data_IF_704659176700
#
_entry.id   IF_704659176700
#
_cell.length_a   1.000
_cell.length_b   1.000
_cell.length_c   1.000
_cell.angle_alpha   90.00
_cell.angle_beta   90.00
_cell.angle_gamma   90.00
#
_symmetry.space_group_name_H-M   'P 1'
#
loop_
_entity.id
_entity.type
_entity.pdbx_description
1 polymer ?
#
# COMPACT_ATOMS: atom_id res chain seq x y z
N UNK A 1 12.50 16.28 -5.95
CA UNK A 1 13.42 16.08 -7.17
C UNK A 1 14.50 14.85 -6.87
N UNK A 2 15.16 14.61 -5.98
CA UNK A 2 15.85 13.34 -6.19
C UNK A 2 15.08 12.44 -6.40
N UNK A 3 14.03 11.49 -6.34
CA UNK A 3 13.58 10.83 -6.94
C UNK A 3 13.09 10.69 -8.49
N UNK A 4 12.71 11.78 -9.07
CA UNK A 4 13.06 11.97 -10.36
C UNK A 4 14.19 11.86 -11.25
N UNK A 5 15.35 12.62 -9.86
CA UNK A 5 17.07 11.96 -10.68
C UNK A 5 17.19 10.60 -10.64
N UNK A 6 16.98 9.29 -9.93
CA UNK A 6 17.02 8.34 -9.56
C UNK A 6 16.17 7.69 -10.65
N UNK A 7 14.75 8.54 -10.88
CA UNK A 7 14.19 7.20 -11.78
C UNK A 7 14.53 7.31 -13.50
N UNK A 8 15.45 8.63 -13.70
CA UNK A 8 16.03 9.13 -14.64
C UNK A 8 17.60 7.96 -14.57
N UNK A 9 18.21 8.11 -13.64
CA UNK A 9 19.25 7.39 -13.53
C UNK A 9 18.77 5.59 -13.59
N UNK A 10 17.69 5.42 -13.56
CA UNK A 10 17.40 3.58 -13.44
C UNK A 10 17.39 3.55 -14.80
N UNK A 11 17.16 4.09 -16.29
CA UNK A 11 16.56 4.01 -16.92
C UNK A 11 17.55 2.67 -18.10
N UNK A 12 16.93 1.21 -17.61
CA UNK A 12 17.98 0.35 -19.09
C UNK A 12 18.58 0.75 -19.83
N UNK A 13 18.09 1.73 -20.91
CA UNK A 13 18.54 2.31 -21.86
C UNK A 13 20.03 2.53 -22.09
N UNK A 14 20.61 3.21 -20.80
CA UNK A 14 21.84 3.75 -20.26
C UNK A 14 22.76 2.69 -19.98
N UNK A 15 22.37 1.49 -19.59
CA UNK A 15 23.14 0.33 -19.10
C UNK A 15 23.50 -0.32 -20.16
N UNK A 16 22.15 -0.01 -21.04
CA UNK A 16 22.33 -0.89 -22.36
C UNK A 16 23.38 -0.40 -23.71
N UNK A 17 23.32 0.83 -23.39
CA UNK A 17 24.09 2.04 -24.29
C UNK A 17 25.32 2.14 -23.70
N UNK A 18 26.31 2.10 -22.61
CA UNK A 18 27.81 2.04 -22.39
C UNK A 18 27.79 0.91 -22.04
N UNK A 19 26.97 -0.89 -22.30
CA UNK A 19 27.89 -1.89 -22.49
C UNK A 19 27.70 -2.34 -24.17
N UNK A 20 27.30 -1.94 -24.62
CA UNK A 20 27.36 -1.62 -26.03
C UNK A 20 28.14 -0.89 -26.71
N UNK A 21 28.40 0.21 -26.03
CA UNK A 21 30.58 0.87 -26.29
C UNK A 21 31.30 0.20 -25.90
N UNK A 22 31.17 -0.98 -25.08
CA UNK A 22 32.43 -1.68 -24.84
C UNK A 22 32.36 -3.49 -25.51
N UNK A 23 31.33 -3.23 -26.44
CA UNK A 23 31.72 -4.18 -27.98
C UNK A 23 31.96 -4.23 -28.94
N UNK A 24 32.08 -4.91 -29.64
CA UNK A 24 32.51 -4.63 -31.31
C UNK A 24 31.44 -5.65 -32.48
N UNK A 25 31.22 -5.40 -33.15
CA UNK A 25 30.57 -5.66 -34.50
C UNK A 25 31.90 -5.90 -35.61
N UNK A 26 31.72 -7.08 -36.28
CA UNK A 26 32.24 -7.15 -37.55
C UNK A 26 31.99 -6.67 -39.03
N UNK A 27 32.53 -5.62 -39.67
CA UNK A 27 32.27 -4.99 -40.86
C UNK A 27 32.80 -5.35 -42.11
N UNK A 28 32.59 -6.23 -43.22
CA UNK A 28 34.08 -6.54 -43.65
C UNK A 28 34.72 -7.43 -42.94
N UNK A 29 36.28 -6.49 -42.92
CA UNK A 29 37.59 -6.87 -42.26
C UNK A 29 37.46 -5.95 -41.54
N UNK A 30 36.94 -5.10 -40.94
CA UNK A 30 37.36 -4.28 -40.03
C UNK A 30 36.09 -4.37 -38.58
N UNK A 31 36.51 -3.60 -37.57
CA UNK A 31 35.70 -4.04 -35.97
C UNK A 31 35.34 -2.62 -35.75
N UNK A 32 33.94 -2.50 -35.66
CA UNK A 32 33.26 -1.10 -34.89
C UNK A 32 32.31 -0.98 -34.07
N UNK A 33 32.03 0.38 -33.20
CA UNK A 33 31.00 -0.01 -32.18
C UNK A 33 29.69 -0.05 -32.44
N UNK A 34 29.07 -1.30 -31.86
CA UNK A 34 27.84 -1.47 -32.70
C UNK A 34 27.10 0.24 -32.41
N UNK A 35 27.00 0.84 -31.99
CA UNK A 35 26.46 2.27 -31.55
C UNK A 35 26.60 3.07 -32.46
N UNK A 36 28.36 3.38 -32.86
CA UNK A 36 28.25 4.30 -34.21
C UNK A 36 29.56 3.39 -34.75
N UNK A 37 28.51 3.20 -35.86
CA UNK A 37 29.82 2.54 -37.10
C UNK A 37 31.42 3.75 -37.90
N UNK A 38 31.29 5.20 -37.32
CA UNK A 38 32.24 5.76 -37.27
C UNK A 38 33.22 5.36 -36.40
N UNK A 39 33.31 4.50 -35.72
CA UNK A 39 34.05 4.41 -34.69
C UNK A 39 34.91 3.28 -35.30
N UNK A 40 35.82 3.07 -34.98
CA UNK A 40 36.54 1.48 -35.32
C UNK A 40 36.78 0.70 -33.56
N UNK A 41 37.07 -0.30 -33.22
CA UNK A 41 36.75 -0.47 -31.75
C UNK A 41 38.60 -0.85 -31.19
N UNK A 42 39.63 -0.38 -32.20
CA UNK A 42 41.15 -0.60 -31.59
C UNK A 42 41.77 0.35 -31.96
N UNK A 43 41.06 1.76 -32.44
CA UNK A 43 41.47 3.20 -32.10
C UNK A 43 42.34 3.38 -30.93
N UNK A 44 43.72 3.80 -31.14
CA UNK A 44 43.68 4.33 -29.85
C UNK A 44 43.29 5.23 -28.93
N UNK A 45 42.48 6.50 -29.24
CA UNK A 45 42.17 7.84 -28.47
C UNK A 45 40.42 6.98 -27.93
N UNK A 46 40.09 6.24 -28.80
CA UNK A 46 38.87 5.21 -28.41
C UNK A 46 38.97 4.50 -27.41
N UNK A 47 39.54 4.02 -27.53
CA UNK A 47 39.77 2.78 -26.27
C UNK A 47 40.72 3.68 -25.05
N UNK A 48 41.34 4.44 -24.70
CA UNK A 48 41.68 5.07 -23.93
C UNK A 48 40.72 5.97 -23.35
N UNK A 49 39.35 6.42 -24.04
CA UNK A 49 38.64 7.23 -23.16
C UNK A 49 37.16 6.54 -22.93
N UNK A 50 36.79 5.73 -24.04
CA UNK A 50 35.59 5.12 -23.77
C UNK A 50 35.64 4.19 -22.91
N UNK A 51 36.96 3.13 -22.74
CA UNK A 51 36.61 1.75 -21.66
C UNK A 51 36.33 2.30 -20.79
N UNK A 52 37.43 3.42 -19.80
CA UNK A 52 36.95 3.29 -18.34
C UNK A 52 35.77 4.34 -18.12
N UNK A 53 35.76 5.08 -19.08
CA UNK A 53 34.54 6.40 -18.72
C UNK A 53 33.62 5.42 -18.56
N UNK A 54 33.15 4.13 -19.73
CA UNK A 54 31.79 3.00 -19.42
C UNK A 54 31.95 2.54 -18.86
N UNK A 55 33.44 1.66 -18.27
CA UNK A 55 32.97 0.81 -16.96
C UNK A 55 32.78 1.47 -15.93
N UNK A 56 33.02 2.91 -15.48
CA UNK A 56 33.03 3.52 -14.47
C UNK A 56 31.46 3.63 -14.31
N UNK A 57 30.99 4.03 -15.40
CA UNK A 57 29.58 3.85 -15.09
C UNK A 57 28.62 3.11 -15.03
N UNK A 58 29.39 2.01 -15.94
CA UNK A 58 28.11 0.96 -15.63
C UNK A 58 28.46 0.26 -14.03
N UNK A 59 29.43 0.31 -13.27
CA UNK A 59 30.06 0.09 -11.97
C UNK A 59 28.89 0.95 -11.04
N UNK A 60 29.24 2.58 -11.64
CA UNK A 60 28.19 2.78 -11.06
C UNK A 60 26.69 3.10 -10.46
N UNK A 61 26.45 2.22 -11.96
CA UNK A 61 24.81 1.74 -11.93
C UNK A 61 24.90 0.37 -11.40
N UNK A 62 25.29 -0.18 -11.59
CA UNK A 62 25.04 -1.73 -10.60
C UNK A 62 25.60 -1.45 -9.20
N UNK A 63 26.47 -0.72 -8.76
CA UNK A 63 26.14 -0.29 -7.57
C UNK A 63 25.38 0.24 -7.13
N UNK A 64 24.20 1.00 -7.05
CA UNK A 64 23.29 2.09 -7.14
C UNK A 64 22.79 2.04 -6.14
N UNK A 65 21.74 0.32 -7.26
CA UNK A 65 20.33 -0.63 -6.40
C UNK A 65 21.23 -1.02 -4.61
N UNK A 66 22.30 -1.73 -4.95
CA UNK A 66 22.57 -2.07 -3.71
C UNK A 66 22.87 -0.92 -1.91
N UNK A 67 23.62 0.18 -2.51
CA UNK A 67 23.22 1.57 -1.59
C UNK A 67 22.18 1.76 -1.24
N UNK A 68 21.33 1.53 -2.26
CA UNK A 68 19.69 2.22 -1.56
C UNK A 68 19.31 1.15 -0.71
N UNK A 69 19.31 -0.38 -1.33
CA UNK A 69 18.95 -1.60 -0.12
C UNK A 69 19.58 -1.55 0.72
N UNK A 70 20.92 -1.32 1.31
CA UNK A 70 21.41 -0.77 2.26
C UNK A 70 20.89 0.04 3.16
N UNK A 71 20.65 0.75 2.97
CA UNK A 71 20.02 2.40 3.45
C UNK A 71 18.47 1.69 3.88
N UNK A 72 17.81 1.08 3.07
CA UNK A 72 16.24 0.11 3.49
C UNK A 72 16.55 -0.54 4.58
N UNK A 73 17.49 -1.89 4.26
CA UNK A 73 18.06 -2.79 5.27
C UNK A 73 18.30 -2.64 6.69
N UNK A 74 19.27 -1.04 6.59
CA UNK A 74 19.59 -0.62 7.71
C UNK A 74 18.04 -0.18 8.66
N UNK A 75 16.96 0.74 8.01
CA UNK A 75 15.78 0.90 8.35
C UNK A 75 14.76 -0.46 8.42
N UNK A 76 15.17 -1.05 8.52
CA UNK A 76 13.84 -2.08 7.98
C UNK A 76 12.63 -2.70 9.39
N UNK A 77 13.11 -2.20 10.68
CA UNK A 77 12.23 -1.90 11.54
C UNK A 77 11.36 -0.88 11.16
N UNK A 78 12.28 0.79 11.22
CA UNK A 78 11.44 2.00 10.72
C UNK A 78 10.60 2.01 9.34
N UNK A 79 10.14 0.85 8.47
CA UNK A 79 9.74 1.24 7.03
C UNK A 79 8.09 1.97 7.60
N UNK A 80 7.51 1.56 8.36
CA UNK A 80 5.88 2.19 8.77
C UNK A 80 6.22 3.20 9.10
N UNK A 81 7.26 4.43 9.34
CA UNK A 81 7.52 5.37 9.95
C UNK A 81 7.53 6.26 8.86
N UNK A 82 6.44 7.60 8.67
CA UNK A 82 6.15 8.45 7.25
C UNK A 82 7.46 8.92 7.03
N UNK A 83 8.84 9.48 7.51
CA UNK A 83 9.88 9.70 7.26
C UNK A 83 9.77 9.00 5.85
N UNK A 84 11.05 7.62 6.84
CA UNK A 84 11.03 5.99 5.88
C UNK A 84 10.24 6.18 4.86
N UNK A 85 9.10 5.67 4.85
CA UNK A 85 8.72 5.63 3.36
C UNK A 85 7.97 6.68 2.79
N UNK A 86 8.13 7.97 2.78
CA UNK A 86 8.07 9.30 2.02
C UNK A 86 9.29 9.19 1.18
N UNK A 87 10.34 8.82 1.86
CA UNK A 87 11.92 8.62 1.06
C UNK A 87 11.79 7.48 0.31
N UNK A 88 11.83 6.29 0.75
CA UNK A 88 12.00 4.86 0.30
C UNK A 88 10.88 4.07 -0.30
N UNK A 89 9.46 4.49 0.13
CA UNK A 89 8.47 3.50 -0.23
C UNK A 89 8.10 3.05 -1.25
N UNK A 90 8.62 3.75 -2.09
CA UNK A 90 8.45 3.64 -3.91
C UNK A 90 8.92 1.72 -4.28
N UNK A 91 10.18 2.08 -3.22
CA UNK A 91 11.04 0.79 -3.42
C UNK A 91 10.61 -0.78 -2.91
N UNK A 92 9.17 -0.37 -1.61
CA UNK A 92 9.07 -2.13 -1.11
C UNK A 92 7.07 -1.74 -0.91
N UNK A 93 6.62 -0.46 -0.64
CA UNK A 93 4.99 -0.71 -0.34
C UNK A 93 4.44 -1.58 -1.45
N UNK A 94 4.26 -1.88 -2.26
CA UNK A 94 3.84 -2.69 -2.93
C UNK A 94 4.33 -4.29 -3.15
N UNK A 95 5.37 -4.59 -2.00
CA UNK A 95 5.53 -5.67 -1.54
C UNK A 95 5.04 -6.11 0.06
N UNK A 96 5.23 -7.42 0.22
CA UNK A 96 5.07 -7.65 1.53
C UNK A 96 6.24 -7.05 2.49
N UNK A 97 6.02 -7.05 3.67
CA UNK A 97 7.24 -6.25 4.89
C UNK A 97 8.21 -7.39 5.12
N UNK A 98 8.55 -8.85 4.49
CA UNK A 98 9.11 -9.63 4.48
C UNK A 98 10.29 -9.11 3.30
N UNK A 99 9.22 -9.28 2.02
CA UNK A 99 10.12 -8.84 0.58
C UNK A 99 10.15 -7.46 0.36
N UNK A 100 10.95 -7.29 1.43
CA UNK A 100 11.02 -5.45 1.36
C UNK A 100 12.45 -5.18 0.02
N UNK A 101 13.02 -5.94 -0.42
CA UNK A 101 14.27 -5.90 -1.19
C UNK A 101 13.89 -6.48 -2.81
N UNK A 102 12.07 -6.66 -2.94
CA UNK A 102 12.79 -7.60 -4.26
C UNK A 102 12.52 -6.67 -5.23
N UNK A 103 12.37 -5.06 -5.22
CA UNK A 103 12.39 -4.31 -6.66
C UNK A 103 13.79 -4.57 -6.84
N UNK A 104 14.79 -5.12 -6.07
CA UNK A 104 16.24 -4.86 -5.95
C UNK A 104 16.68 -6.03 -7.15
N UNK A 105 15.26 -7.09 -6.74
CA UNK A 105 15.83 -8.13 -7.68
C UNK A 105 15.56 -8.46 -8.93
N UNK A 106 14.04 -7.18 -8.75
CA UNK A 106 13.77 -7.20 -10.28
C UNK A 106 14.70 -6.37 -10.82
N UNK A 107 15.80 -5.36 -10.60
CA UNK A 107 16.45 -4.74 -11.80
C UNK A 107 17.58 -5.11 -11.58
N UNK A 108 18.20 -6.43 -10.82
CA UNK A 108 19.40 -7.29 -10.91
C UNK A 108 19.14 -8.08 -12.24
N UNK A 109 17.64 -8.85 -12.24
CA UNK A 109 17.32 -9.54 -13.47
C UNK A 109 17.28 -8.86 -14.55
N UNK A 110 17.16 -7.57 -15.01
CA UNK A 110 17.05 -6.66 -15.42
C UNK A 110 18.31 -6.13 -16.19
N UNK A 111 19.20 -5.93 -15.01
CA UNK A 111 20.85 -5.60 -15.54
C UNK A 111 21.33 -6.80 -15.91
N UNK A 112 21.42 -7.77 -15.58
CA UNK A 112 21.85 -9.56 -15.86
C UNK A 112 21.14 -9.59 -17.29
N UNK A 113 20.39 -9.25 -17.76
CA UNK A 113 19.26 -9.81 -19.11
C UNK A 113 20.44 -8.73 -20.23
N UNK A 114 20.44 -7.34 -19.73
CA UNK A 114 20.77 -6.35 -20.55
C UNK A 114 22.50 -7.14 -20.99
N UNK A 115 23.67 -7.23 -19.88
CA UNK A 115 24.64 -8.16 -20.13
C UNK A 115 24.62 -9.35 -20.78
N UNK A 116 23.50 -10.12 -21.06
CA UNK A 116 23.70 -11.64 -21.52
C UNK A 116 23.35 -10.85 -22.97
N UNK A 117 22.39 -10.19 -23.05
CA UNK A 117 21.90 -9.63 -24.64
C UNK A 117 22.81 -9.07 -25.29
N UNK A 118 23.88 -8.16 -24.64
CA UNK A 118 24.93 -7.28 -25.32
C UNK A 118 26.40 -7.59 -25.60
N UNK A 119 26.55 -8.54 -24.40
CA UNK A 119 27.91 -9.18 -24.45
C UNK A 119 28.22 -10.89 -25.13
N UNK A 120 26.97 -11.48 -24.40
CA UNK A 120 27.20 -12.78 -25.55
C UNK A 120 26.61 -12.95 -26.71
N UNK A 121 25.42 -12.14 -27.12
CA UNK A 121 25.16 -12.12 -28.41
C UNK A 121 25.62 -12.14 -29.45
N UNK A 122 26.42 -11.07 -29.53
CA UNK A 122 27.75 -10.72 -30.90
C UNK A 122 27.98 -11.97 -31.46
N UNK A 123 28.44 -12.62 -30.11
CA UNK A 123 29.44 -14.32 -30.64
C UNK A 123 28.64 -15.71 -30.24
N UNK A 124 28.14 -15.89 -29.72
CA UNK A 124 26.77 -16.75 -29.22
C UNK A 124 25.42 -16.51 -28.97
N UNK A 125 24.42 -15.81 -30.54
CA UNK A 125 23.60 -15.82 -30.29
C UNK A 125 22.59 -16.80 -29.62
N UNK A 126 22.34 -17.63 -30.38
CA UNK A 126 21.59 -19.02 -29.64
C UNK A 126 21.49 -19.29 -28.33
N UNK A 127 23.21 -19.14 -27.57
CA UNK A 127 23.39 -19.29 -26.06
C UNK A 127 22.97 -17.69 -24.92
N UNK A 128 22.91 -17.00 -25.85
CA UNK A 128 22.58 -15.91 -25.36
C UNK A 128 20.82 -15.59 -25.12
N UNK A 129 20.18 -16.33 -26.05
CA UNK A 129 18.82 -16.27 -26.09
C UNK A 129 18.50 -17.74 -25.10
N UNK A 130 18.87 -18.76 -24.95
CA UNK A 130 18.72 -19.77 -24.34
C UNK A 130 18.99 -19.20 -22.40
N UNK A 131 20.33 -18.77 -22.36
CA UNK A 131 21.05 -18.24 -21.05
C UNK A 131 19.38 -17.50 -20.58
N UNK A 132 19.33 -16.36 -21.65
CA UNK A 132 17.96 -15.33 -21.44
C UNK A 132 16.88 -16.09 -20.79
N UNK A 133 16.42 -16.95 -21.30
CA UNK A 133 14.93 -17.87 -20.88
C UNK A 133 14.92 -18.79 -19.92
N UNK A 134 16.47 -19.41 -19.54
CA UNK A 134 16.42 -19.86 -18.19
C UNK A 134 16.76 -19.19 -17.15
N UNK A 135 17.08 -18.21 -17.43
CA UNK A 135 17.50 -17.24 -16.14
C UNK A 135 15.85 -16.52 -16.17
N UNK A 136 15.16 -16.08 -17.04
CA UNK A 136 13.54 -15.58 -16.69
C UNK A 136 12.90 -16.55 -16.04
N UNK A 137 12.70 -18.02 -16.57
CA UNK A 137 12.00 -19.21 -15.78
C UNK A 137 12.26 -19.43 -14.82
N UNK A 138 13.58 -19.65 -14.04
CA UNK A 138 14.15 -19.53 -12.50
C UNK A 138 13.29 -18.57 -12.12
N UNK A 139 13.42 -16.94 -12.27
CA UNK A 139 12.69 -15.68 -11.94
C UNK A 139 11.35 -16.05 -11.68
N UNK A 140 10.92 -16.51 -12.74
CA UNK A 140 8.99 -17.09 -12.82
C UNK A 140 8.74 -17.81 -11.47
N UNK A 141 9.45 -19.22 -11.96
CA UNK A 141 8.98 -19.86 -10.24
C UNK A 141 9.16 -19.28 -9.29
N UNK A 142 10.21 -18.89 -9.28
CA UNK A 142 10.55 -18.11 -8.04
C UNK A 142 9.51 -17.02 -7.08
N UNK A 143 8.87 -16.56 -8.54
CA UNK A 143 8.19 -15.36 -7.41
C UNK A 143 6.36 -15.86 -7.81
N UNK A 144 6.56 -17.41 -8.38
CA UNK A 144 5.30 -18.19 -7.84
C UNK A 144 5.39 -18.63 -6.75
N UNK A 145 6.26 -18.99 -6.42
CA UNK A 145 6.72 -19.70 -5.18
C UNK A 145 6.82 -18.75 -3.80
N UNK A 146 7.52 -17.67 -3.86
CA UNK A 146 7.31 -16.32 -2.81
C UNK A 146 6.15 -15.81 -2.46
N UNK A 147 5.49 -15.11 -3.51
CA UNK A 147 4.41 -14.64 -3.87
C UNK A 147 4.63 -13.31 -3.01
N UNK A 148 5.36 -12.14 -4.08
CA UNK A 148 6.01 -11.13 -3.11
C UNK A 148 5.29 -10.03 -3.02
N UNK A 149 4.61 -10.05 -3.57
CA UNK A 149 3.27 -8.84 -3.56
C UNK A 149 2.06 -9.03 -2.71
N UNK A 150 1.94 -7.64 -2.25
CA UNK A 150 0.61 -7.56 -1.73
C UNK A 150 -0.39 -7.57 -2.50
N UNK A 151 -0.51 -7.40 -3.90
CA UNK A 151 -1.68 -7.28 -4.53
C UNK A 151 -1.42 -8.30 -5.35
N UNK A 152 -2.24 -9.54 -5.36
CA UNK A 152 -2.45 -10.56 -6.40
C UNK A 152 -2.45 -9.96 -8.07
N UNK A 153 -3.14 -8.94 -8.17
CA UNK A 153 -3.83 -8.34 -9.51
C UNK A 153 -2.39 -8.02 -10.19
N UNK A 154 -1.46 -7.48 -9.42
CA UNK A 154 -0.37 -6.97 -9.44
C UNK A 154 0.93 -8.15 -9.82
N UNK A 155 0.59 -9.22 -9.27
CA UNK A 155 1.81 -10.43 -9.44
C UNK A 155 1.54 -11.42 -10.77
N UNK A 156 -0.26 -11.19 -10.78
CA UNK A 156 -0.44 -11.41 -12.17
C UNK A 156 -0.18 -10.56 -13.41
N UNK A 157 -0.13 -9.46 -13.29
CA UNK A 157 0.49 -8.22 -14.60
C UNK A 157 2.09 -8.88 -14.60
N UNK A 158 2.87 -9.20 -13.26
CA UNK A 158 4.11 -9.13 -13.07
C UNK A 158 4.60 -10.24 -14.43
N UNK A 159 3.67 -11.42 -13.54
CA UNK A 159 3.64 -12.61 -14.48
C UNK A 159 3.66 -12.83 -15.92
N UNK A 160 2.77 -11.84 -15.86
CA UNK A 160 2.12 -11.51 -17.67
C UNK A 160 3.04 -11.15 -18.33
N UNK A 161 3.93 -9.67 -17.51
CA UNK A 161 5.10 -9.20 -18.46
C UNK A 161 5.97 -9.97 -18.82
N UNK A 162 6.59 -10.98 -18.01
CA UNK A 162 7.95 -12.06 -18.19
C UNK A 162 7.63 -13.10 -19.11
N UNK A 163 6.20 -13.40 -19.32
CA UNK A 163 5.32 -14.80 -20.21
C UNK A 163 5.29 -13.72 -21.52
N UNK A 164 5.58 -12.41 -21.71
CA UNK A 164 5.52 -11.77 -22.78
C UNK A 164 6.98 -11.58 -23.62
N UNK A 165 7.92 -11.48 -22.29
CA UNK A 165 9.26 -11.42 -22.90
C UNK A 165 9.64 -12.75 -23.21
N UNK A 166 9.55 -13.89 -22.57
CA UNK A 166 9.82 -14.87 -23.32
C UNK A 166 8.92 -15.38 -24.77
N UNK A 167 8.17 -15.11 -24.89
CA UNK A 167 6.88 -15.29 -26.30
C UNK A 167 8.37 -14.29 -27.14
N UNK A 168 8.38 -12.70 -26.55
CA UNK A 168 9.61 -11.91 -27.78
C UNK A 168 10.77 -12.93 -27.78
N UNK A 169 11.32 -13.46 -27.18
CA UNK A 169 12.40 -14.18 -26.87
C UNK A 169 12.65 -15.58 -28.13
N UNK A 170 11.32 -16.37 -27.85
CA UNK A 170 11.20 -17.37 -28.84
C UNK A 170 10.96 -16.96 -30.27
N UNK A 171 10.13 -15.46 -30.20
CA UNK A 171 10.14 -15.00 -31.19
C UNK A 171 11.18 -14.38 -32.31
N UNK A 172 12.76 -13.99 -31.17
CA UNK A 172 13.30 -13.58 -31.75
C UNK A 172 14.47 -14.36 -31.88
N UNK A 173 14.40 -16.24 -31.43
CA UNK A 173 14.88 -16.71 -32.12
C UNK A 173 14.45 -17.43 -33.75
N UNK A 174 13.26 -17.28 -33.82
CA UNK A 174 12.75 -17.81 -34.95
C UNK A 174 12.96 -16.43 -36.40
N UNK A 175 13.51 -15.84 -35.98
CA UNK A 175 14.29 -14.80 -37.05
C UNK A 175 15.64 -14.85 -37.17
N UNK A 176 16.56 -15.95 -36.58
CA UNK A 176 17.92 -16.19 -36.80
C UNK A 176 17.90 -17.41 -38.10
N UNK A 177 17.52 -17.92 -37.79
CA UNK A 177 17.45 -19.31 -38.96
C UNK A 177 16.58 -18.57 -40.44
N UNK A 178 15.52 -17.62 -40.83
CA UNK A 178 14.82 -17.73 -41.00
C UNK A 178 14.35 -16.29 -42.56
N UNK A 179 13.75 -17.10 -43.55
CA UNK A 179 13.72 -16.12 -44.87
C UNK A 179 13.35 -14.93 -44.13
N UNK A 180 14.11 -13.45 -45.48
CA UNK A 180 13.06 -11.99 -45.43
C UNK A 180 12.06 -11.89 -44.98
N UNK A 181 10.95 -12.92 -45.68
CA UNK A 181 9.57 -12.75 -45.13
C UNK A 181 9.17 -13.48 -44.19
N UNK A 182 9.74 -14.78 -43.34
CA UNK A 182 9.61 -14.46 -42.21
C UNK A 182 9.74 -14.17 -41.37
N UNK A 183 11.49 -13.50 -41.22
CA UNK A 183 11.53 -11.97 -40.42
C UNK A 183 10.51 -11.10 -40.10
N UNK A 184 9.94 -10.86 -41.27
CA UNK A 184 8.73 -9.40 -41.42
C UNK A 184 8.04 -9.72 -40.99
N UNK A 185 7.22 -11.30 -41.40
CA UNK A 185 6.23 -11.86 -40.35
C UNK A 185 6.13 -11.60 -39.13
N UNK A 186 7.49 -12.37 -38.31
CA UNK A 186 8.02 -12.00 -37.06
C UNK A 186 7.98 -11.02 -36.48
N UNK A 187 8.10 -10.01 -37.09
CA UNK A 187 8.21 -8.18 -36.79
C UNK A 187 6.32 -8.24 -36.52
N UNK A 188 6.22 -8.03 -37.44
CA UNK A 188 4.27 -7.98 -37.39
C UNK A 188 3.77 -8.19 -36.22
N UNK A 189 3.43 -9.90 -36.04
CA UNK A 189 3.18 -10.31 -34.86
C UNK A 189 4.02 -9.76 -33.63
N UNK A 190 5.19 -9.09 -33.58
CA UNK A 190 5.90 -8.69 -32.43
C UNK A 190 5.21 -7.43 -31.72
N UNK A 191 5.01 -6.78 -33.24
CA UNK A 191 3.98 -5.12 -33.08
C UNK A 191 2.73 -5.50 -32.70
N UNK A 192 2.02 -6.82 -33.24
CA UNK A 192 0.54 -6.71 -32.93
C UNK A 192 0.68 -7.17 -30.95
N UNK A 193 1.60 -8.15 -30.43
CA UNK A 193 1.19 -8.45 -30.10
C UNK A 193 1.64 -7.21 -28.55
N UNK A 194 2.94 -6.41 -29.02
CA UNK A 194 3.02 -5.25 -28.03
C UNK A 194 2.26 -3.94 -28.14
N UNK A 195 1.15 -3.70 -29.35
CA UNK A 195 0.09 -2.76 -29.20
C UNK A 195 -1.17 -3.08 -28.28
N UNK A 196 -1.01 -4.68 -28.71
CA UNK A 196 -2.11 -5.52 -27.54
C UNK A 196 -2.00 -5.36 -26.06
N UNK A 197 -0.86 -5.42 -25.62
CA UNK A 197 -0.03 -5.42 -24.38
C UNK A 197 -0.35 -3.50 -23.73
N UNK A 198 0.48 -2.71 -24.69
CA UNK A 198 -0.07 -1.74 -24.05
C UNK A 198 -1.45 -1.42 -23.89
N UNK A 199 -1.88 -1.15 -25.05
CA UNK A 199 -3.64 -1.47 -25.23
C UNK A 199 -4.72 -1.77 -23.71
N UNK A 200 -3.86 -3.13 -23.44
CA UNK A 200 -4.83 -3.84 -22.07
C UNK A 200 -3.96 -3.55 -20.58
N UNK A 201 -2.47 -2.78 -20.44
CA UNK A 201 -2.63 -1.50 -19.60
C UNK A 201 -2.95 -0.66 -19.92
N UNK A 202 -3.57 0.23 -20.41
CA UNK A 202 -3.89 1.42 -20.84
C UNK A 202 -5.30 1.20 -20.68
N UNK A 203 -6.19 0.44 -20.97
CA UNK A 203 -7.56 -0.56 -20.39
C UNK A 203 -7.83 -0.40 -18.91
N UNK A 204 -6.50 -1.39 -18.46
CA UNK A 204 -6.57 -1.71 -16.75
C UNK A 204 -6.04 -0.56 -16.13
N UNK A 205 -5.06 0.38 -16.39
CA UNK A 205 -4.75 1.75 -15.87
C UNK A 205 -6.35 2.90 -15.78
N UNK A 206 -6.76 2.79 -16.99
CA UNK A 206 -8.35 3.69 -17.25
C UNK A 206 -9.47 3.14 -16.11
N UNK A 207 -9.34 1.56 -16.37
CA UNK A 207 -10.48 1.16 -14.93
C UNK A 207 -10.01 1.15 -13.46
N UNK A 208 -9.04 1.42 -13.57
CA UNK A 208 -8.47 1.51 -12.37
C UNK A 208 -8.85 3.48 -11.83
N UNK A 209 -8.44 4.31 -12.83
CA UNK A 209 -8.84 5.79 -12.71
C UNK A 209 -10.22 5.75 -12.73
N UNK A 210 -11.13 5.18 -13.58
CA UNK A 210 -12.55 5.08 -13.41
C UNK A 210 -13.02 4.76 -11.81
N UNK A 211 -12.94 3.53 -11.73
CA UNK A 211 -12.97 3.69 -10.07
C UNK A 211 -12.76 3.91 -9.10
N UNK A 212 -11.81 5.08 -8.95
CA UNK A 212 -11.09 6.28 -8.35
C UNK A 212 -12.21 7.89 -8.42
N UNK A 213 -12.92 7.52 -8.12
CA UNK A 213 -13.89 8.86 -8.07
C UNK A 213 -13.45 10.30 -7.89
N UNK A 214 -12.35 10.10 -7.69
CA UNK A 214 -11.78 11.71 -6.78
C UNK A 214 -10.90 12.01 -7.88
N UNK A 215 -10.79 11.70 -9.22
CA UNK A 215 -9.61 12.43 -10.15
C UNK A 215 -10.96 12.84 -11.27
N UNK A 216 -11.19 14.62 -12.00
CA UNK A 216 -11.44 15.03 -12.61
C UNK A 216 -11.71 13.79 -14.01
N UNK A 217 -10.39 13.14 -14.24
CA UNK A 217 -10.39 12.39 -15.10
C UNK A 217 -11.06 11.06 -15.37
N UNK A 218 -11.18 10.51 -14.10
CA UNK A 218 -12.16 9.70 -13.86
C UNK A 218 -13.91 10.53 -14.22
N UNK A 219 -14.25 11.41 -13.71
CA UNK A 219 -15.51 11.66 -13.89
C UNK A 219 -15.39 11.83 -15.72
N UNK A 220 -14.80 12.62 -16.19
CA UNK A 220 -14.93 13.09 -17.48
C UNK A 220 -15.14 11.34 -18.37
N UNK A 221 -14.05 10.37 -17.97
CA UNK A 221 -14.45 9.21 -18.71
C UNK A 221 -15.25 8.26 -17.97
N UNK A 222 -16.34 8.54 -17.23
CA UNK A 222 -17.64 7.71 -16.39
C UNK A 222 -18.41 8.67 -17.69
N UNK A 223 -18.47 10.03 -17.90
CA UNK A 223 -19.38 10.51 -18.89
C UNK A 223 -19.16 10.48 -20.42
N UNK A 224 -18.17 10.12 -21.01
CA UNK A 224 -17.91 9.51 -21.89
C UNK A 224 -18.44 8.29 -22.01
N UNK A 225 -18.15 7.10 -21.09
CA UNK A 225 -18.56 5.42 -20.77
C UNK A 225 -20.39 5.88 -20.80
N UNK A 226 -20.76 6.55 -19.80
CA UNK A 226 -21.98 6.65 -19.88
C UNK A 226 -22.84 6.91 -21.40
N UNK A 227 -21.97 7.54 -22.23
CA UNK A 227 -22.86 7.74 -23.52
C UNK A 227 -22.05 6.94 -24.84
N UNK A 228 -21.68 5.48 -24.51
CA UNK A 228 -21.26 4.61 -25.48
C UNK A 228 -21.81 3.43 -24.83
N UNK A 229 -21.67 2.78 -23.75
CA UNK A 229 -22.27 1.55 -23.14
C UNK A 229 -23.72 1.66 -22.80
N UNK A 230 -24.29 0.40 -22.70
CA UNK A 230 -25.47 0.33 -22.99
C UNK A 230 -25.54 0.11 -20.85
N UNK A 231 -26.70 0.68 -20.12
CA UNK A 231 -26.50 0.81 -19.13
C UNK A 231 -26.65 -0.53 -18.27
N UNK A 232 -26.70 -1.32 -18.17
CA UNK A 232 -26.65 -2.62 -17.54
C UNK A 232 -25.05 -3.10 -17.35
N UNK A 233 -24.08 -2.45 -18.31
CA UNK A 233 -22.92 -2.97 -18.18
C UNK A 233 -21.88 -2.04 -16.95
N UNK A 234 -22.80 -0.44 -16.98
CA UNK A 234 -22.17 0.66 -16.01
C UNK A 234 -22.21 0.27 -14.19
N UNK A 235 -23.68 -0.25 -14.17
CA UNK A 235 -24.07 -0.27 -13.06
C UNK A 235 -23.62 -1.80 -12.41
N UNK A 236 -22.53 -2.09 -12.92
CA UNK A 236 -21.42 -3.72 -11.90
C UNK A 236 -20.25 -2.56 -11.48
N UNK A 237 -20.29 -1.46 -12.07
CA UNK A 237 -18.64 -0.60 -11.44
C UNK A 237 -19.30 0.18 -10.69
N UNK A 238 -20.85 0.51 -10.34
CA UNK A 238 -21.29 1.55 -9.46
C UNK A 238 -21.08 0.77 -7.91
N UNK A 239 -19.68 1.00 -7.59
CA UNK A 239 -20.00 0.89 -5.44
C UNK A 239 -20.29 1.68 -5.35
N UNK A 240 -21.11 1.90 -4.29
CA UNK A 240 -22.29 3.07 -3.82
C UNK A 240 -21.72 3.64 -2.68
N UNK A 241 -20.03 4.02 -2.63
CA UNK A 241 -19.79 5.47 -2.19
C UNK A 241 -20.60 6.36 -2.40
N UNK A 242 -21.42 7.01 -1.61
CA UNK A 242 -22.38 7.98 -1.99
C UNK A 242 -21.34 9.48 -2.63
N UNK A 243 -21.82 10.12 -3.76
CA UNK A 243 -21.66 11.46 -3.33
C UNK A 243 -21.41 12.61 -2.49
N UNK A 244 -22.63 12.38 -1.35
CA UNK A 244 -22.57 13.40 -0.09
C UNK A 244 -21.64 12.77 0.60
N UNK A 245 -20.89 11.41 0.32
CA UNK A 245 -19.75 11.01 1.45
C UNK A 245 -18.74 11.53 1.04
N UNK A 246 -18.06 11.80 0.00
CA UNK A 246 -17.39 12.17 -0.87
C UNK A 246 -17.07 13.59 -0.36
N UNK A 247 -17.92 14.41 -0.92
CA UNK A 247 -18.09 15.71 -0.30
C UNK A 247 -18.39 16.39 1.04
N UNK A 248 -18.71 15.63 1.53
CA UNK A 248 -18.28 15.68 3.38
C UNK A 248 -17.05 15.54 3.31
N UNK A 249 -16.39 14.49 3.05
CA UNK A 249 -14.93 14.39 3.68
C UNK A 249 -13.89 15.20 2.71
N UNK A 250 -14.29 15.89 1.46
CA UNK A 250 -13.67 16.63 0.54
C UNK A 250 -13.96 18.46 1.49
N UNK A 251 -14.67 18.19 2.58
CA UNK A 251 -15.69 19.48 3.29
C UNK A 251 -14.21 19.70 4.38
N UNK A 252 -14.79 17.83 4.95
CA UNK A 252 -13.19 18.20 6.17
C UNK A 252 -12.12 18.50 6.02
N UNK A 253 -11.37 17.87 4.37
CA UNK A 253 -9.83 17.77 4.37
C UNK A 253 -9.99 19.54 4.25
N UNK A 254 -10.68 20.64 3.52
CA UNK A 254 -10.57 21.74 3.50
C UNK A 254 -10.28 22.33 5.08
N UNK A 255 -11.01 22.22 6.05
CA UNK A 255 -11.38 22.31 7.24
C UNK A 255 -9.91 22.02 8.10
N UNK A 256 -9.43 21.31 7.68
CA UNK A 256 -8.51 20.36 8.42
C UNK A 256 -7.39 20.94 9.23
N UNK A 257 -6.91 22.16 8.67
CA UNK A 257 -6.40 23.33 9.07
C UNK A 257 -6.90 24.19 10.44
N UNK A 258 -8.33 24.60 10.50
CA UNK A 258 -8.79 24.64 11.25
C UNK A 258 -9.43 24.06 12.56
N UNK A 259 -9.77 22.76 11.99
CA UNK A 259 -9.92 21.16 12.79
C UNK A 259 -8.48 21.18 13.89
N UNK A 260 -7.61 21.33 13.32
CA UNK A 260 -6.02 20.93 14.08
C UNK A 260 -5.96 22.52 14.71
N UNK A 261 -6.46 23.55 14.32
CA UNK A 261 -6.00 24.71 15.76
C UNK A 261 -7.00 24.55 16.56
N UNK A 262 -8.19 23.95 16.60
CA UNK A 262 -9.48 24.11 17.33
C UNK A 262 -9.30 22.82 18.75
N UNK A 263 -8.16 21.93 17.74
CA UNK A 263 -7.96 20.65 18.86
C UNK A 263 -7.68 20.78 19.99
N UNK A 264 -6.57 21.67 20.40
CA UNK A 264 -6.00 22.06 21.58
C UNK A 264 -6.98 22.92 22.90
N UNK A 265 -7.83 23.97 22.25
CA UNK A 265 -8.96 24.63 23.16
C UNK A 265 -9.71 23.57 23.26
N UNK A 266 -10.22 22.51 22.52
CA UNK A 266 -11.58 21.32 22.86
C UNK A 266 -10.71 20.30 24.23
N UNK A 267 -9.52 20.11 24.00
CA UNK A 267 -8.84 19.25 25.07
C UNK A 267 -8.92 20.21 26.40
N UNK A 268 -8.05 21.82 26.47
CA UNK A 268 -8.66 22.20 27.48
C UNK A 268 -9.94 22.68 27.87
N UNK A 269 -11.11 22.99 27.34
CA UNK A 269 -12.48 22.63 27.63
C UNK A 269 -12.83 21.22 28.21
N UNK A 270 -12.51 20.35 27.46
CA UNK A 270 -12.77 19.01 28.56
C UNK A 270 -12.34 18.78 29.55
N UNK A 271 -11.06 19.30 29.88
CA UNK A 271 -10.16 19.09 30.95
C UNK A 271 -10.93 20.12 32.33
N UNK A 272 -10.86 21.30 31.96
CA UNK A 272 -11.76 21.86 32.90
C UNK A 272 -12.79 21.52 33.07
N UNK A 273 -14.24 20.99 32.66
CA UNK A 273 -15.21 20.39 32.73
C UNK A 273 -15.36 19.23 33.21
N UNK A 274 -14.00 18.45 33.49
CA UNK A 274 -13.72 17.69 34.08
C UNK A 274 -13.57 17.66 35.50
N UNK A 275 -12.33 19.17 35.84
CA UNK A 275 -12.68 19.15 37.04
C UNK A 275 -13.75 20.11 38.00
N UNK A 276 -14.46 20.65 37.17
CA UNK A 276 -15.74 21.16 37.83
C UNK A 276 -16.67 20.02 38.31
N UNK A 277 -17.02 18.85 37.77
CA UNK A 277 -17.68 17.66 37.42
C UNK A 277 -16.78 17.16 38.93
N UNK A 278 -15.60 16.94 39.19
CA UNK A 278 -15.00 16.72 40.16
C UNK A 278 -14.91 17.23 41.82
N UNK A 279 -15.35 18.68 41.28
CA UNK A 279 -15.32 19.55 42.49
C UNK A 279 -17.43 19.68 42.89
N UNK A 280 -18.02 19.34 41.57
CA UNK A 280 -19.70 19.40 42.17
C UNK A 280 -19.89 17.86 42.59
N UNK A 281 -19.61 16.81 42.26
CA UNK A 281 -19.08 15.41 43.25
C UNK A 281 -18.92 15.39 44.75
N UNK A 282 -17.56 15.98 44.90
CA UNK A 282 -17.08 16.74 46.32
C UNK A 282 -17.90 17.36 46.71
N UNK A 283 -18.99 18.51 46.06
CA UNK A 283 -19.72 19.17 47.45
C UNK A 283 -21.19 18.01 47.16
N UNK A 284 -21.45 17.17 46.88
CA UNK A 284 -22.10 16.16 46.59
C UNK A 284 -21.94 15.68 47.91
N UNK A 285 -20.84 14.92 47.86
CA UNK A 285 -20.20 13.75 49.10
C UNK A 285 -21.04 14.72 50.36
N UNK A 286 -20.18 16.24 50.32
CA UNK A 286 -20.06 16.99 51.41
C UNK A 286 -21.86 16.88 51.80
N UNK A 287 -22.46 17.50 51.21
CA UNK A 287 -23.82 17.64 51.11
C UNK A 287 -24.57 16.53 51.66
N UNK A 288 -24.14 15.09 51.62
CA UNK A 288 -24.75 14.33 51.80
C UNK A 288 -24.04 13.50 52.77
N UNK A 289 -22.89 13.52 53.63
CA UNK A 289 -22.45 13.29 54.92
C UNK A 289 -22.70 14.18 56.02
N UNK A 290 -23.16 15.93 55.63
CA UNK A 290 -23.94 16.49 56.52
C UNK A 290 -25.65 16.35 56.79
N UNK A 291 -26.21 15.52 55.93
CA UNK A 291 -27.48 14.97 55.84
C UNK A 291 -27.69 13.70 56.84
N UNK A 292 -26.96 12.99 56.27
CA UNK A 292 -26.86 11.63 57.42
C UNK A 292 -26.58 11.89 58.55
N UNK A 293 -25.36 13.04 59.03
CA UNK A 293 -25.18 13.59 60.67
C UNK A 293 -26.60 14.08 60.85
N UNK A 294 -27.20 15.16 60.42
CA UNK A 294 -28.47 14.92 60.98
C UNK A 294 -29.60 14.55 60.90
N UNK A 295 -29.49 13.34 60.23
CA UNK A 295 -30.40 12.21 60.33
C UNK A 295 -30.61 11.42 61.74
N UNK A 296 -28.59 11.02 61.73
CA UNK A 296 -28.65 10.12 63.21
C UNK A 296 -28.40 10.92 64.51
N UNK A 297 -28.41 12.59 64.09
CA UNK A 297 -28.57 12.87 65.19
C UNK A 297 -30.64 13.11 65.87
N UNK A 298 -30.77 12.84 65.50
CA UNK A 298 -32.19 12.99 65.92
C UNK A 298 -33.23 11.19 66.29
N UNK A 299 -32.10 9.86 66.02
CA UNK A 299 -32.66 8.94 66.33
C UNK A 299 -32.29 8.00 67.51
N UNK A 300 -32.53 8.87 69.19
CA UNK A 300 -31.94 8.78 69.94
C UNK A 300 -32.34 9.26 71.43
N UNK A 301 -33.85 8.84 71.05
CA UNK A 301 -35.13 8.20 72.29
C UNK A 301 -36.21 7.96 71.74
N UNK A 302 -36.02 6.54 72.42
CA UNK A 302 -36.95 5.66 72.89
C UNK A 302 -36.73 3.82 73.15
N UNK A 303 -37.05 4.04 74.06
CA UNK A 303 -36.23 2.11 74.67
C UNK A 303 -37.50 1.15 73.85
N UNK A 304 -37.79 0.17 73.93
CA UNK A 304 -36.43 -0.73 74.36
C UNK A 304 -38.20 -2.03 75.35
N UNK A 305 -37.21 -3.17 74.93
CA UNK A 305 -38.76 -4.56 75.37
C UNK A 305 -39.61 -4.64 74.08
N UNK A 306 -39.67 -5.69 74.25
CA UNK A 306 -39.38 -7.48 74.59
C UNK A 306 -39.66 -8.35 73.67
N UNK A 307 -39.12 -9.57 74.46
CA UNK A 307 -38.47 -10.57 73.70
C UNK A 307 -39.39 -11.60 72.98
N UNK A 308 -38.59 -12.84 72.34
CA UNK A 308 -39.76 -13.89 71.61
C UNK A 308 -39.41 -13.82 70.63
N UNK A 309 -39.70 -15.46 69.54
CA UNK A 309 -39.34 -16.67 69.51
C UNK A 309 -39.22 -17.62 68.33
N UNK A 310 -38.18 -18.60 68.16
CA UNK A 310 -38.32 -19.83 66.98
C UNK A 310 -37.72 -19.19 65.78
N UNK A 311 -37.42 -20.00 64.73
CA UNK A 311 -36.83 -21.02 65.26
C UNK A 311 -36.53 -22.23 63.79
N UNK A 312 -35.11 -22.29 63.48
CA UNK A 312 -35.49 -23.49 62.63
C UNK A 312 -35.33 -22.94 61.00
N UNK A 313 -34.54 -23.58 59.82
CA UNK A 313 -33.51 -24.93 59.70
C UNK A 313 -33.23 -24.65 58.57
N UNK A 314 -31.73 -25.78 57.89
CA UNK A 314 -31.44 -25.57 57.11
C UNK A 314 -31.13 -26.49 55.96
N UNK A 315 -29.66 -26.78 55.39
CA UNK A 315 -29.73 -27.88 53.98
C UNK A 315 -30.32 -27.63 53.05
N UNK A 316 -29.68 -28.07 51.14
CA UNK A 316 -28.70 -28.75 51.18
C UNK A 316 -28.24 -27.83 49.93
N UNK A 317 -27.18 -28.33 49.36
CA UNK A 317 -26.71 -29.45 49.11
C UNK A 317 -25.24 -29.13 48.15
N UNK A 318 -24.12 -29.94 48.07
CA UNK A 318 -22.96 -30.53 47.34
C UNK A 318 -23.43 -31.61 46.03
N UNK A 319 -22.14 -31.42 45.03
CA UNK A 319 -22.18 -32.81 43.98
C UNK A 319 -22.07 -32.56 43.09
N UNK A 320 -21.02 -32.43 41.70
CA UNK A 320 -19.65 -33.56 42.18
C UNK A 320 -18.50 -32.94 40.70
N UNK A 321 -17.23 -33.02 41.09
CA UNK A 321 -16.62 -33.67 40.42
C UNK A 321 -15.88 -33.41 38.94
N UNK A 322 -15.14 -33.56 38.66
CA UNK A 322 -13.64 -33.78 37.72
C UNK A 322 -14.45 -33.50 36.12
N UNK A 323 -13.15 -32.88 35.28
CA UNK A 323 -12.62 -33.82 33.58
C UNK A 323 -11.84 -33.40 33.82
N UNK A 324 -10.74 -33.95 33.30
CA UNK A 324 -9.21 -34.19 32.98
C UNK A 324 -8.49 -33.37 31.50
N UNK A 325 -7.37 -33.14 31.21
CA UNK A 325 -6.25 -32.71 30.49
C UNK A 325 -7.06 -32.08 28.59
N UNK A 326 -6.46 -31.14 28.21
CA UNK A 326 -5.24 -31.27 27.26
C UNK A 326 -4.47 -29.91 27.12
N UNK A 327 -3.58 -30.31 27.15
CA UNK A 327 -2.12 -29.35 26.09
C UNK A 327 -3.03 -29.00 24.55
N UNK A 328 -3.15 -27.62 24.43
CA UNK A 328 -3.04 -27.15 23.11
C UNK A 328 -2.07 -25.88 23.13
N UNK A 329 -1.62 -25.13 22.03
CA UNK A 329 -0.32 -24.61 22.22
C UNK A 329 -0.87 -23.19 22.54
N UNK A 330 -0.27 -22.01 23.31
CA UNK A 330 -0.43 -21.00 23.58
C UNK A 330 -0.65 -20.16 22.03
N UNK A 331 -1.70 -19.71 21.23
CA UNK A 331 -1.68 -18.68 20.37
C UNK A 331 -1.46 -17.59 20.33
N UNK A 332 -0.68 -16.86 20.54
CA UNK A 332 -0.51 -15.60 21.33
C UNK A 332 -1.32 -14.59 20.60
N UNK A 333 -2.70 -14.65 21.03
CA UNK A 333 -3.57 -13.36 20.82
C UNK A 333 -3.24 -11.98 20.70
N UNK A 334 -2.91 -11.34 19.90
CA UNK A 334 -1.94 -10.10 19.86
C UNK A 334 -2.84 -9.08 20.60
N UNK A 335 -2.48 -8.62 21.77
CA UNK A 335 -3.22 -7.74 22.22
C UNK A 335 -3.99 -6.16 21.70
N UNK A 336 -2.84 -5.71 20.64
CA UNK A 336 -3.72 -5.02 19.65
C UNK A 336 -4.82 -5.37 18.97
N UNK A 337 -5.12 -6.64 18.74
CA UNK A 337 -6.41 -6.87 17.71
C UNK A 337 -7.59 -6.67 19.01
N UNK A 338 -7.65 -6.83 20.23
CA UNK A 338 -8.81 -6.23 21.06
C UNK A 338 -8.91 -5.07 20.79
N UNK A 339 -7.81 -4.44 21.34
CA UNK A 339 -7.35 -2.70 22.02
C UNK A 339 -8.15 -2.05 20.47
N UNK A 340 -7.90 -2.55 18.96
CA UNK A 340 -8.66 -2.11 17.83
C UNK A 340 -10.31 -1.89 17.91
N UNK A 341 -10.44 -3.09 18.40
CA UNK A 341 -12.43 -3.36 18.41
C UNK A 341 -12.94 -2.95 19.31
N UNK A 342 -12.09 -2.92 20.29
CA UNK A 342 -13.01 -2.07 21.27
C UNK A 342 -12.86 -0.30 21.09
N UNK A 343 -11.69 0.31 20.67
CA UNK A 343 -11.72 1.82 20.19
C UNK A 343 -12.83 2.06 19.09
N UNK A 344 -12.73 0.72 18.34
CA UNK A 344 -13.97 1.33 16.85
C UNK A 344 -15.53 1.18 17.57
N UNK A 345 -15.77 0.04 18.53
CA UNK A 345 -16.93 0.10 19.51
C UNK A 345 -17.74 1.62 19.75
N UNK A 346 -16.27 2.08 20.73
CA UNK A 346 -16.67 3.26 21.76
C UNK A 346 -16.62 4.29 20.66
N UNK A 347 -15.86 4.53 19.35
CA UNK A 347 -15.94 5.79 18.67
C UNK A 347 -17.47 5.56 17.84
N UNK A 348 -18.28 4.19 17.22
CA UNK A 348 -19.54 4.16 17.06
C UNK A 348 -20.22 4.37 17.86
N UNK A 349 -20.57 4.18 18.91
CA UNK A 349 -21.21 4.63 20.61
C UNK A 349 -21.19 6.39 20.66
N UNK A 350 -20.01 6.79 20.89
CA UNK A 350 -19.93 8.50 20.81
C UNK A 350 -20.67 8.72 19.63
N UNK A 351 -20.17 8.34 17.80
CA UNK A 351 -21.22 8.77 16.69
C UNK A 351 -22.69 9.03 17.16
N UNK A 352 -23.52 7.82 17.66
CA UNK A 352 -24.59 7.74 17.53
C UNK A 352 -24.95 9.02 19.05
N UNK A 353 -24.39 8.81 19.65
CA UNK A 353 -24.95 9.38 20.59
C UNK A 353 -24.76 11.04 20.40
N UNK A 354 -23.65 11.47 19.68
CA UNK A 354 -23.73 13.14 19.29
C UNK A 354 -24.81 13.49 18.12
N UNK A 355 -25.20 12.07 17.22
CA UNK A 355 -26.42 12.44 16.57
C UNK A 355 -27.91 12.77 17.48
N UNK A 356 -28.07 11.74 18.33
CA UNK A 356 -29.56 11.95 19.19
C UNK A 356 -29.50 13.17 19.62
N UNK A 357 -27.93 13.44 20.49
CA UNK A 357 -28.08 15.22 20.65
C UNK A 357 -28.14 15.81 20.29
N UNK A 358 -27.45 16.03 18.78
CA UNK A 358 -28.22 16.88 17.46
C UNK A 358 -29.90 16.93 17.48
N UNK A 359 -30.29 16.22 17.27
CA UNK A 359 -31.77 15.41 16.80
C UNK A 359 -32.04 16.06 17.66
N UNK A 360 -32.23 16.07 19.01
CA UNK A 360 -33.04 16.66 20.04
C UNK A 360 -32.74 18.27 19.99
N UNK A 361 -31.83 18.82 19.84
CA UNK A 361 -31.48 20.36 19.67
C UNK A 361 -32.22 21.01 18.42
N UNK A 362 -32.58 20.67 17.32
CA UNK A 362 -33.29 20.74 16.52
C UNK A 362 -34.62 21.14 16.94
N UNK A 363 -35.00 19.84 17.36
CA UNK A 363 -36.42 19.53 18.05
C UNK A 363 -36.82 21.04 18.74
N UNK A 364 -35.77 21.54 20.15
CA UNK A 364 -35.88 22.37 20.58
C UNK A 364 -35.78 23.99 20.23
N UNK A 365 -35.07 23.83 19.06
CA UNK A 365 -35.01 25.04 18.18
C UNK A 365 -36.44 25.46 17.28
N UNK A 366 -37.33 24.62 16.95
CA UNK A 366 -38.09 23.81 16.37
C UNK A 366 -39.90 24.53 17.07
N UNK A 367 -39.70 24.72 18.47
CA UNK A 367 -40.44 24.96 19.60
C UNK A 367 -40.24 26.51 20.19
N UNK A 368 -39.12 26.86 19.69
CA UNK A 368 -39.10 28.39 20.55
C UNK A 368 -40.03 30.06 19.53
N UNK A 369 -39.33 29.27 18.18
CA UNK A 369 -39.61 29.75 17.17
C UNK A 369 -41.07 29.99 17.14
N UNK A 370 -42.07 29.71 17.98
CA UNK A 370 -43.93 29.34 17.36
C UNK A 370 -44.25 30.12 18.95
N UNK A 371 -43.56 30.57 19.97
CA UNK A 371 -44.16 31.27 21.11
C UNK A 371 -44.00 33.02 20.95
N UNK A 372 -43.61 33.31 20.27
CA UNK A 372 -43.17 34.93 20.08
C UNK A 372 -44.03 35.64 19.07
N UNK A 373 -44.96 34.89 18.27
CA UNK A 373 -45.84 35.67 17.31
C UNK A 373 -47.52 35.39 17.83
N UNK A 374 -47.66 36.85 18.58
CA UNK A 374 -48.73 36.85 18.89
C UNK A 374 -49.34 38.10 19.22
#
# INVERSE_FOLDING_TARGET
>A
MIFHTHFIFFQVGQIQYFTKSLTCTKIGNQLYNPYDLRIKCYDADTLKFNYPFSITILLFRTFLPLLVLYNIKKNKNKLNECTIKYKYGYYYEEFQREYYYWEFIRTYLKILLIYIYTIIQPYYQITSLVGSLIIIGLYLKVVQQTNPFFSKTLQKSEILCYLLIVIKLFLSGLKLDGDNKSILFANMIQFIIDYSFFSYCFFSILLLKIKSKSSKLGMFLMMLITKILPKKCYESLQNNISFRTFYLWRLIYRNLAVITKLKPELYSNISQLNMSKKELSRITQKKKSYVAKKIVGLENTQTLEDKSLIGGSPFISQITQNYSFIKRPQQTVNPLNILSNSIYQTRLNTFQQTKDISKQKSKKIEVLDLSDIS
#
